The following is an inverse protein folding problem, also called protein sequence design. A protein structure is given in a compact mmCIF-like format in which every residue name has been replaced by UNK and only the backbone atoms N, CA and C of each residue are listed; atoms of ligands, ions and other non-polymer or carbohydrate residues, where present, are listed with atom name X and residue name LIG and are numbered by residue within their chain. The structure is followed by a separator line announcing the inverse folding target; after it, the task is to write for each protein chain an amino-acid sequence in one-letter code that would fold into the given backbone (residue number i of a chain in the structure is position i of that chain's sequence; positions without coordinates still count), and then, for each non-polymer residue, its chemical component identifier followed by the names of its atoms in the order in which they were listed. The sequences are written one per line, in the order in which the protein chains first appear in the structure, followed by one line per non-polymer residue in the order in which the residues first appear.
data_IF_167067541120
#
_entry.id   IF_167067541120
#
_cell.length_a   1.000
_cell.length_b   1.000
_cell.length_c   1.000
_cell.angle_alpha   90.00
_cell.angle_beta   90.00
_cell.angle_gamma   90.00
#
_symmetry.space_group_name_H-M   'P 1'
#
loop_
_entity.id
_entity.type
_entity.pdbx_description
1 polymer ?
#
# COMPACT_ATOMS: atom_id res chain seq x y z
N UNK A 1 24.53 -10.39 -6.57
CA UNK A 1 24.09 -12.32 -6.08
C UNK A 1 23.15 -12.05 -5.63
N UNK A 2 22.07 -12.88 -6.43
CA UNK A 2 20.79 -13.07 -5.74
C UNK A 2 20.79 -14.17 -4.60
N UNK A 3 20.60 -13.50 -3.08
CA UNK A 3 20.67 -13.88 -1.96
C UNK A 3 19.36 -15.06 -2.00
N UNK A 4 19.63 -16.20 -1.78
CA UNK A 4 18.89 -17.43 -1.49
C UNK A 4 17.61 -17.21 -0.72
N UNK A 5 16.51 -18.04 -1.29
CA UNK A 5 15.05 -17.77 -0.45
C UNK A 5 15.33 -18.53 1.25
N UNK A 6 16.26 -19.28 1.25
CA UNK A 6 16.56 -19.45 2.59
C UNK A 6 17.32 -18.76 3.48
N UNK A 7 17.47 -17.30 3.13
CA UNK A 7 17.80 -16.18 4.22
C UNK A 7 16.59 -15.53 4.72
N UNK A 8 15.26 -16.02 3.97
CA UNK A 8 13.86 -15.66 4.75
C UNK A 8 13.77 -16.11 6.05
N UNK A 9 14.14 -17.91 6.25
CA UNK A 9 13.98 -18.44 7.03
C UNK A 9 14.53 -18.28 8.06
N UNK A 10 15.85 -17.41 7.63
CA UNK A 10 16.73 -17.49 9.00
C UNK A 10 16.73 -15.91 9.06
N UNK A 11 16.12 -14.92 8.71
CA UNK A 11 16.12 -13.72 9.01
C UNK A 11 14.49 -13.55 9.75
N UNK A 12 13.60 -14.55 9.47
CA UNK A 12 12.16 -14.48 10.49
C UNK A 12 12.98 -15.62 11.77
N UNK A 13 13.71 -16.99 11.79
CA UNK A 13 14.51 -17.16 12.98
C UNK A 13 14.83 -16.48 14.09
N UNK A 14 15.75 -15.29 13.63
CA UNK A 14 16.47 -14.18 14.22
C UNK A 14 15.21 -13.59 15.06
N UNK A 15 14.03 -12.54 13.74
CA UNK A 15 12.98 -11.80 14.13
C UNK A 15 12.26 -12.59 15.58
N UNK A 16 11.76 -13.70 15.50
CA UNK A 16 10.95 -14.79 16.81
C UNK A 16 11.74 -14.18 17.89
N UNK A 17 12.89 -15.05 17.88
CA UNK A 17 14.16 -15.26 18.87
C UNK A 17 13.96 -13.40 19.73
N UNK A 18 14.52 -12.50 19.04
CA UNK A 18 14.52 -10.93 18.99
C UNK A 18 13.14 -10.59 19.86
N UNK A 19 11.77 -10.68 19.56
CA UNK A 19 10.65 -10.58 19.79
C UNK A 19 10.20 -11.50 21.35
N UNK A 20 10.47 -12.64 21.07
CA UNK A 20 10.67 -13.56 22.50
C UNK A 20 11.14 -13.36 23.45
N UNK A 21 12.46 -12.59 23.41
CA UNK A 21 13.58 -11.97 24.08
C UNK A 21 13.04 -10.42 24.98
N UNK A 22 12.41 -9.74 23.97
CA UNK A 22 11.61 -8.59 24.31
C UNK A 22 10.60 -9.01 25.30
N UNK A 23 9.65 -9.55 24.53
CA UNK A 23 8.47 -10.07 25.37
C UNK A 23 8.56 -11.90 25.31
N UNK A 24 8.33 -11.99 26.36
CA UNK A 24 8.27 -13.59 26.22
C UNK A 24 6.38 -14.19 25.97
N UNK A 25 6.07 -13.40 26.05
CA UNK A 25 4.04 -13.96 25.95
C UNK A 25 3.86 -13.13 24.64
N UNK A 26 4.93 -12.56 23.81
CA UNK A 26 4.47 -11.65 22.47
C UNK A 26 3.69 -12.33 21.88
N UNK A 27 3.91 -13.98 21.13
CA UNK A 27 3.73 -14.95 20.28
C UNK A 27 2.03 -15.19 20.74
N UNK A 28 2.07 -15.44 21.81
CA UNK A 28 1.23 -16.01 22.52
C UNK A 28 -0.45 -14.36 22.69
N UNK A 29 -0.04 -13.26 22.89
CA UNK A 29 -0.88 -11.87 22.97
C UNK A 29 -0.74 -12.06 21.82
N UNK A 30 -0.37 -12.23 20.71
CA UNK A 30 -0.90 -11.90 19.09
C UNK A 30 -1.63 -13.25 18.72
N UNK A 31 -1.66 -14.32 19.28
CA UNK A 31 -2.84 -15.41 19.19
C UNK A 31 -3.91 -15.32 19.85
N UNK A 32 -3.95 -14.44 20.79
CA UNK A 32 -5.14 -14.56 21.56
C UNK A 32 -6.25 -13.47 21.01
N UNK A 33 -5.85 -13.00 19.94
CA UNK A 33 -6.74 -12.43 19.10
C UNK A 33 -6.04 -11.07 18.18
N UNK A 34 -7.03 -10.51 17.38
CA UNK A 34 -6.19 -9.04 16.58
C UNK A 34 -7.57 -8.05 17.10
N UNK A 35 -7.47 -6.51 17.40
CA UNK A 35 -8.29 -6.01 17.20
C UNK A 35 -7.91 -4.60 16.72
N UNK A 36 -7.86 -4.47 15.19
CA UNK A 36 -7.00 -3.15 14.68
C UNK A 36 -7.96 -2.00 14.65
N UNK A 37 -7.52 -1.03 14.88
CA UNK A 37 -8.52 0.73 14.73
C UNK A 37 -8.73 0.51 13.38
N UNK A 38 -7.77 0.05 12.48
CA UNK A 38 -7.22 1.31 11.09
C UNK A 38 -7.09 -0.23 9.76
N UNK A 39 -8.34 0.39 9.19
CA UNK A 39 -7.96 -0.34 7.30
C UNK A 39 -6.98 0.16 7.16
N UNK A 40 -5.76 -0.66 6.02
CA UNK A 40 -4.96 0.42 5.19
C UNK A 40 -4.87 0.04 4.22
N UNK A 41 -5.11 0.51 2.91
CA UNK A 41 -5.24 0.01 1.45
C UNK A 41 -4.07 0.89 1.04
N UNK A 42 -3.11 0.56 0.68
CA UNK A 42 -1.73 0.81 0.26
C UNK A 42 -1.49 0.04 -1.67
N UNK A 43 -0.37 0.30 -2.08
CA UNK A 43 0.57 -0.29 -2.97
C UNK A 43 1.24 -1.58 -2.80
N UNK A 44 1.68 -2.39 -3.76
CA UNK A 44 2.41 -3.95 -3.37
C UNK A 44 3.76 -3.31 -3.91
N UNK A 45 4.13 -1.87 -3.83
CA UNK A 45 5.42 -1.10 -3.83
C UNK A 45 6.19 -1.99 -2.68
N UNK A 46 7.16 -2.94 -3.26
CA UNK A 46 8.26 -2.84 -2.07
C UNK A 46 9.07 -1.88 -1.12
N UNK A 47 8.81 -0.88 -1.49
CA UNK A 47 9.35 0.35 -0.56
C UNK A 47 8.32 0.66 0.92
N UNK A 48 6.88 0.35 0.55
CA UNK A 48 6.05 0.31 1.14
C UNK A 48 5.75 -0.73 1.73
N UNK A 49 6.57 -0.48 3.61
CA UNK A 49 5.82 -1.10 4.54
C UNK A 49 5.17 -0.60 5.60
N UNK A 50 3.59 -0.80 5.47
CA UNK A 50 2.59 -0.19 6.20
C UNK A 50 2.67 0.29 7.74
N UNK A 51 3.08 -1.06 7.88
CA UNK A 51 3.18 -1.47 9.80
C UNK A 51 4.67 -0.50 10.29
N UNK A 52 5.61 -0.42 9.32
CA UNK A 52 6.97 0.06 9.65
C UNK A 52 7.05 1.56 9.97
N UNK A 53 6.44 2.09 8.36
CA UNK A 53 5.92 3.26 8.08
C UNK A 53 5.17 4.00 9.27
N UNK A 54 4.32 3.87 9.49
CA UNK A 54 3.02 4.43 10.77
C UNK A 54 3.91 3.58 11.93
N UNK A 55 4.69 2.95 12.08
CA UNK A 55 5.19 2.86 13.67
C UNK A 55 3.97 1.62 14.06
N UNK A 56 3.51 1.16 13.76
CA UNK A 56 2.86 -0.58 13.97
C UNK A 56 3.18 -1.25 14.26
N UNK A 57 2.44 -1.96 14.64
CA UNK A 57 2.99 -3.97 15.12
C UNK A 57 1.97 -4.53 15.16
N UNK A 58 2.32 -5.79 14.07
CA UNK A 58 1.49 -6.92 13.95
C UNK A 58 0.16 -6.83 14.91
N UNK A 59 -0.82 -6.72 14.45
CA UNK A 59 -2.21 -6.97 15.02
C UNK A 59 -3.27 -5.51 14.83
N UNK A 60 -2.02 -4.59 14.97
CA UNK A 60 -2.68 -3.18 14.69
C UNK A 60 -3.42 -2.50 14.07
N UNK A 61 -3.15 -3.11 12.92
CA UNK A 61 -3.59 -2.42 11.43
C UNK A 61 -3.86 -3.42 10.57
N UNK A 62 -4.81 -3.70 9.77
CA UNK A 62 -5.55 -4.81 9.22
C UNK A 62 -4.93 -4.09 7.81
N UNK A 63 -4.09 -4.86 7.05
CA UNK A 63 -3.53 -4.15 5.50
C UNK A 63 -4.21 -4.98 4.35
N UNK A 64 -4.19 -4.27 3.41
CA UNK A 64 -4.63 -4.57 1.95
C UNK A 64 -3.75 -4.14 0.93
N UNK A 65 -3.55 -4.85 0.02
CA UNK A 65 -2.65 -4.00 -0.98
C UNK A 65 -2.41 -4.84 -2.30
N UNK A 66 -2.60 -3.70 -3.19
CA UNK A 66 -2.59 -4.00 -4.72
C UNK A 66 -1.74 -3.25 -5.56
N UNK A 67 -2.01 -3.23 -6.63
CA UNK A 67 -0.75 -2.58 -7.60
C UNK A 67 -1.53 -0.67 -7.81
N UNK A 68 -0.80 -0.32 -7.08
CA UNK A 68 -1.37 1.48 -7.28
C UNK A 68 -2.63 1.43 -6.42
N UNK A 69 -3.12 0.65 -5.28
CA UNK A 69 -3.72 1.24 -4.05
C UNK A 69 -5.40 1.42 -4.83
N UNK A 70 -5.56 0.56 -5.75
CA UNK A 70 -7.61 0.80 -6.31
C UNK A 70 -8.10 0.35 -5.51
N UNK A 71 -9.04 0.82 -5.34
CA UNK A 71 -10.71 0.27 -4.87
C UNK A 71 -11.87 0.29 -6.14
N UNK A 72 -11.47 -1.01 -6.56
CA UNK A 72 -12.75 -1.01 -7.54
C UNK A 72 -14.39 -1.21 -7.49
N UNK A 73 -15.54 -0.97 -7.82
CA UNK A 73 -16.63 -1.35 -7.37
C UNK A 73 -17.18 -2.82 -7.40
N UNK A 74 -16.41 -3.29 -8.61
CA UNK A 74 -16.63 -4.80 -9.11
C UNK A 74 -15.64 -5.99 -8.34
N UNK A 75 -14.60 -5.14 -7.85
CA UNK A 75 -13.32 -5.96 -7.24
C UNK A 75 -13.23 -6.73 -6.04
N UNK A 76 -13.49 -8.49 -5.92
CA UNK A 76 -14.14 -9.02 -4.67
C UNK A 76 -13.50 -8.50 -3.44
N UNK A 77 -11.59 -8.36 -4.10
CA UNK A 77 -10.80 -8.58 -3.35
C UNK A 77 -10.56 -7.14 -2.20
N UNK A 78 -10.52 -6.11 -2.78
CA UNK A 78 -10.87 -5.28 -1.99
C UNK A 78 -12.03 -4.89 -1.46
N UNK A 79 -13.46 -5.47 -1.92
CA UNK A 79 -14.74 -5.55 -1.26
C UNK A 79 -14.25 -6.58 -0.03
N UNK A 80 -13.88 -7.94 -0.19
CA UNK A 80 -13.91 -8.62 0.89
C UNK A 80 -13.20 -7.96 2.26
N UNK A 81 -12.02 -7.52 2.21
CA UNK A 81 -11.13 -7.08 3.05
C UNK A 81 -11.54 -5.95 4.01
N UNK A 82 -13.00 -4.52 2.92
CA UNK A 82 -13.14 -3.56 3.57
C UNK A 82 -14.41 -4.58 4.49
N UNK A 83 -15.30 -5.16 3.98
CA UNK A 83 -16.77 -5.85 4.44
C UNK A 83 -15.90 -6.66 5.85
N UNK A 84 -14.89 -7.03 5.66
CA UNK A 84 -14.01 -8.23 6.75
C UNK A 84 -13.80 -6.99 7.79
N UNK A 85 -12.79 -5.60 7.43
CA UNK A 85 -11.94 -4.89 8.60
C UNK A 85 -13.83 -4.06 9.16
N UNK A 86 -14.57 -3.72 8.07
CA UNK A 86 -15.81 -3.17 9.14
C UNK A 86 -16.73 -3.81 9.55
N UNK A 87 -17.36 -4.75 9.41
CA UNK A 87 -18.38 -5.91 9.84
C UNK A 87 -17.86 -6.59 10.52
N UNK A 88 -16.56 -7.26 10.63
CA UNK A 88 -16.22 -8.10 11.63
C UNK A 88 -14.97 -7.76 12.65
N UNK A 89 -14.36 -7.03 12.04
CA UNK A 89 -13.36 -6.37 12.93
C UNK A 89 -13.45 -4.97 13.63
N UNK A 90 -14.47 -4.17 13.29
CA UNK A 90 -15.38 -3.21 13.26
C UNK A 90 -14.00 -2.06 13.64
N UNK A 91 -13.01 -1.84 12.31
CA UNK A 91 -12.39 -1.00 12.08
C UNK A 91 -12.74 0.73 12.63
N UNK A 92 -12.45 1.28 13.23
CA UNK A 92 -12.58 2.84 13.01
C UNK A 92 -12.54 3.82 11.95
N UNK A 93 -11.44 3.15 11.41
CA UNK A 93 -10.68 4.29 10.44
C UNK A 93 -10.31 2.90 8.95
N UNK A 94 -10.66 3.71 7.64
CA UNK A 94 -10.26 2.97 6.79
C UNK A 94 -9.04 4.46 6.29
N UNK A 95 -7.68 4.03 5.42
CA UNK A 95 -6.98 4.88 4.96
C UNK A 95 -6.20 4.20 3.67
N UNK A 96 -6.53 5.25 2.65
CA UNK A 96 -6.55 4.91 1.02
C UNK A 96 -4.80 5.71 1.14
N UNK A 97 -3.88 4.98 0.70
CA UNK A 97 -2.18 5.32 1.33
C UNK A 97 -1.38 4.99 -0.51
N UNK A 98 -1.67 6.12 -1.19
CA UNK A 98 -1.05 6.52 -2.21
C UNK A 98 0.41 7.24 -2.02
N UNK A 99 1.66 6.29 -3.19
CA UNK A 99 2.83 7.03 -3.02
C UNK A 99 3.59 7.18 -4.15
N UNK A 100 4.76 8.12 -3.95
CA UNK A 100 4.88 9.20 -5.13
C UNK A 100 5.68 7.66 -5.91
N UNK A 101 6.18 8.34 -7.17
CA UNK A 101 6.27 7.44 -7.85
C UNK A 101 5.96 6.15 -8.01
N UNK A 102 4.71 5.76 -8.25
CA UNK A 102 4.21 4.65 -8.30
C UNK A 102 4.18 4.04 -9.90
N UNK A 103 4.92 2.79 -9.75
CA UNK A 103 5.06 2.52 -10.99
C UNK A 103 3.51 2.03 -11.76
N UNK A 104 2.55 1.56 -11.13
CA UNK A 104 1.77 1.03 -11.71
C UNK A 104 0.66 2.68 -11.94
N UNK A 105 0.52 3.80 -11.38
CA UNK A 105 0.79 4.99 -11.97
C UNK A 105 1.49 5.42 -13.16
N UNK A 106 2.35 5.45 -13.08
CA UNK A 106 3.30 5.62 -14.30
C UNK A 106 2.76 4.33 -15.66
N UNK A 107 2.92 3.17 -14.99
CA UNK A 107 2.33 2.46 -16.34
C UNK A 107 0.95 2.51 -16.90
N UNK A 108 -0.15 3.27 -15.94
CA UNK A 108 -1.25 3.49 -16.81
C UNK A 108 -0.66 5.01 -17.68
N UNK A 109 -0.19 6.00 -17.61
CA UNK A 109 0.17 6.91 -17.99
C UNK A 109 0.72 6.50 -19.67
N UNK A 110 1.33 5.41 -20.00
CA UNK A 110 1.88 5.16 -21.13
C UNK A 110 1.07 4.76 -21.93
N UNK A 111 1.19 5.03 -23.43
CA UNK A 111 0.56 4.41 -23.91
C UNK A 111 1.45 2.79 -24.87
N UNK A 112 1.61 2.27 -23.43
CA UNK A 112 2.02 0.44 -23.80
C UNK A 112 1.16 -0.33 -23.87
N UNK A 113 0.94 -1.54 -24.10
CA UNK A 113 0.12 -2.82 -23.88
C UNK A 113 0.62 -3.52 -22.47
N UNK A 114 -0.05 -3.57 -21.17
CA UNK A 114 0.49 -3.86 -19.98
C UNK A 114 -0.57 -5.25 -20.04
N UNK A 115 -0.79 -5.85 -21.43
CA UNK A 115 -2.31 -6.92 -21.37
C UNK A 115 -3.18 -6.98 -20.25
N UNK A 116 -3.01 -8.01 -18.91
CA UNK A 116 -4.15 -8.27 -18.09
C UNK A 116 -4.44 -7.59 -17.23
N UNK A 117 -3.55 -6.53 -17.28
CA UNK A 117 -3.47 -4.94 -16.58
C UNK A 117 -4.16 -3.99 -16.80
N UNK A 118 -4.30 -3.67 -18.09
CA UNK A 118 -5.02 -3.07 -18.81
C UNK A 118 -6.30 -2.60 -18.29
N UNK A 119 -7.43 -3.75 -18.00
CA UNK A 119 -8.48 -3.79 -17.04
C UNK A 119 -8.30 -3.16 -16.05
N UNK A 120 -7.20 -3.39 -15.28
CA UNK A 120 -6.78 -3.08 -13.49
C UNK A 120 -6.72 -1.62 -13.86
N UNK A 121 -5.75 -1.06 -15.03
CA UNK A 121 -5.18 0.54 -15.09
C UNK A 121 -6.51 1.02 -15.49
N UNK A 122 -7.07 0.69 -15.95
CA UNK A 122 -8.45 1.94 -16.35
C UNK A 122 -8.71 2.82 -16.14
N UNK A 123 -8.78 2.68 -14.32
CA UNK A 123 -9.37 3.56 -13.75
C UNK A 123 -8.64 4.19 -13.35
N UNK A 124 -7.00 4.66 -13.29
CA UNK A 124 -6.20 4.81 -12.80
C UNK A 124 -6.12 6.30 -14.30
N UNK A 125 -6.39 5.75 -15.70
CA UNK A 125 -6.64 6.57 -17.13
C UNK A 125 -8.06 7.05 -16.97
N UNK A 126 -9.35 7.00 -16.21
CA UNK A 126 -10.00 7.57 -15.97
C UNK A 126 -10.08 8.43 -15.31
N UNK A 127 -9.68 8.48 -14.06
CA UNK A 127 -9.35 9.41 -13.10
C UNK A 127 -8.52 10.98 -14.05
N UNK A 128 -7.53 10.36 -14.53
CA UNK A 128 -6.58 11.48 -15.70
C UNK A 128 -7.56 11.95 -16.45
N UNK A 129 -8.28 11.42 -16.67
CA UNK A 129 -8.93 11.92 -18.30
C UNK A 129 -10.31 12.87 -17.04
N UNK A 130 -10.88 12.50 -16.45
CA UNK A 130 -11.69 13.51 -16.21
C UNK A 130 -10.93 14.42 -15.41
N UNK A 131 -9.68 14.55 -14.63
CA UNK A 131 -9.06 15.41 -14.55
C UNK A 131 -7.83 15.84 -14.86
N UNK A 132 -8.05 15.74 -16.20
CA UNK A 132 -7.24 16.41 -16.93
C UNK A 132 -6.33 17.58 -17.13
N UNK A 133 -7.61 18.39 -17.14
CA UNK A 133 -7.18 19.80 -17.05
C UNK A 133 -6.55 20.60 -15.92
N UNK A 134 -6.42 19.57 -15.05
CA UNK A 134 -5.71 20.27 -13.63
C UNK A 134 -4.51 19.85 -13.77
N UNK A 135 -4.24 18.59 -14.25
CA UNK A 135 -2.93 18.28 -14.34
C UNK A 135 -2.18 17.96 -15.22
N UNK A 136 -2.69 18.52 -16.28
CA UNK A 136 -1.83 18.65 -17.48
C UNK A 136 -1.47 20.22 -17.03
N UNK A 137 -2.10 21.47 -16.32
CA UNK A 137 -1.72 22.44 -16.14
C UNK A 137 -0.81 22.52 -14.47
N UNK A 138 -0.83 21.38 -13.76
CA UNK A 138 0.06 21.49 -12.63
C UNK A 138 1.81 21.01 -13.53
N UNK A 139 1.77 19.94 -14.61
CA UNK A 139 2.35 19.98 -15.34
C UNK A 139 3.30 20.98 -15.95
N UNK A 140 2.54 21.87 -16.44
CA UNK A 140 2.75 23.20 -17.20
C UNK A 140 3.75 24.09 -16.08
N UNK A 141 3.17 24.12 -14.71
CA UNK A 141 3.61 24.86 -13.54
C UNK A 141 4.90 24.24 -13.17
N UNK A 142 5.67 22.50 -13.06
CA UNK A 142 6.23 22.67 -12.21
C UNK A 142 7.69 22.66 -13.46
N UNK A 143 7.35 22.69 -14.86
CA UNK A 143 8.08 22.43 -15.92
C UNK A 143 8.89 24.48 -15.66
N UNK A 144 7.87 25.27 -15.47
CA UNK A 144 7.95 26.76 -14.56
C UNK A 144 8.66 26.99 -13.41
N UNK A 145 8.27 26.08 -12.93
CA UNK A 145 9.02 26.27 -11.03
C UNK A 145 9.90 25.32 -10.16
N UNK A 146 10.27 24.49 -11.76
CA UNK A 146 11.41 23.60 -10.97
C UNK A 146 12.95 24.46 -11.15
N UNK A 147 12.48 25.79 -11.35
CA UNK A 147 13.79 26.91 -11.08
C UNK A 147 13.70 27.67 -9.65
N UNK A 148 12.73 27.56 -9.02
CA UNK A 148 12.36 28.41 -7.72
C UNK A 148 12.01 27.37 -6.68
N UNK A 149 11.81 26.38 -6.17
CA UNK A 149 11.44 25.20 -5.01
C UNK A 149 12.05 24.57 -4.36
N UNK A 150 13.30 24.44 -4.44
CA UNK A 150 13.86 24.12 -2.75
C UNK A 150 15.19 25.52 -2.18
N UNK A 151 14.33 26.50 -1.90
CA UNK A 151 14.98 26.96 -0.64
C UNK A 151 13.93 27.46 0.27
N UNK A 152 13.50 26.44 1.38
CA UNK A 152 13.45 26.93 3.20
C UNK A 152 13.38 25.82 3.40
#
# INVERSE_FOLDING_TARGET
MSQSYEVIFENNRKWQETKRQQCPDYFKDLADGQNPEYLYIGCSDSRVAAEELMGFEPGDVFVHRNVANLVHGLDMNAASAIEYAVSHLKVKHIIICGHYNCGGIKAAMLPEDFGTMNPWLSNIRDVYRLHQEELDWTQSKTNTCATTAWSN
#
